data_IF_563937771097
#
_entry.id   IF_563937771097
#
_cell.length_a   1.000
_cell.length_b   1.000
_cell.length_c   1.000
_cell.angle_alpha   90.00
_cell.angle_beta   90.00
_cell.angle_gamma   90.00
#
_symmetry.space_group_name_H-M   'P 1'
#
loop_
_entity.id
_entity.type
_entity.pdbx_description
1 polymer ?
#
# COMPACT_ATOMS: atom_id res chain seq x y z
N UNK A 1 -53.18 25.17 -41.91
CA UNK A 1 -53.27 24.02 -42.03
C UNK A 1 -51.53 23.33 -41.77
N UNK A 2 -51.10 23.02 -40.25
CA UNK A 2 -49.45 22.57 -40.04
C UNK A 2 -50.36 20.70 -39.74
N UNK A 3 -49.33 20.15 -40.50
CA UNK A 3 -49.40 18.63 -39.90
C UNK A 3 -48.00 18.82 -39.01
N UNK A 4 -48.05 18.07 -37.49
CA UNK A 4 -46.85 18.01 -36.88
C UNK A 4 -46.42 16.94 -37.38
N UNK A 5 -45.29 16.66 -37.32
CA UNK A 5 -44.13 15.41 -37.80
C UNK A 5 -43.75 14.69 -36.42
N UNK A 6 -44.20 13.17 -36.32
CA UNK A 6 -43.98 12.90 -34.89
C UNK A 6 -42.27 12.37 -35.09
N UNK A 7 -41.37 12.71 -34.11
CA UNK A 7 -40.24 12.07 -34.14
C UNK A 7 -40.24 10.65 -33.50
N UNK A 8 -40.02 9.26 -34.15
CA UNK A 8 -40.03 8.40 -33.87
C UNK A 8 -38.52 8.24 -33.20
N UNK A 9 -38.45 8.39 -31.44
CA UNK A 9 -36.94 7.99 -30.83
C UNK A 9 -36.75 6.38 -30.77
N UNK A 10 -36.26 6.19 -32.06
CA UNK A 10 -35.75 4.43 -31.73
C UNK A 10 -34.60 4.42 -30.78
N UNK A 11 -34.75 3.63 -29.29
CA UNK A 11 -33.72 3.64 -28.24
C UNK A 11 -33.20 2.80 -28.28
N UNK A 12 -31.95 2.51 -28.90
CA UNK A 12 -30.80 1.49 -29.14
C UNK A 12 -30.68 0.91 -27.53
N UNK A 13 -30.89 -0.73 -27.58
CA UNK A 13 -30.62 -1.44 -26.23
C UNK A 13 -29.13 -1.50 -25.88
N UNK A 14 -28.34 -0.96 -26.34
CA UNK A 14 -26.49 -1.33 -26.39
C UNK A 14 -26.01 0.66 -25.47
N UNK A 15 -26.78 1.07 -25.28
CA UNK A 15 -26.37 2.14 -24.23
C UNK A 15 -26.47 1.23 -22.57
N UNK A 16 -27.16 0.53 -22.37
CA UNK A 16 -27.74 0.76 -21.17
C UNK A 16 -26.78 -0.91 -20.59
N UNK A 17 -25.84 -1.47 -21.48
CA UNK A 17 -24.82 -2.81 -21.29
C UNK A 17 -23.44 -1.88 -20.61
N UNK A 18 -22.79 -0.87 -21.09
CA UNK A 18 -21.91 -0.05 -20.57
C UNK A 18 -21.86 0.72 -19.24
N UNK A 19 -23.03 0.93 -19.00
CA UNK A 19 -22.98 1.31 -17.53
C UNK A 19 -22.64 0.22 -16.41
N UNK A 20 -23.37 -0.91 -16.27
CA UNK A 20 -23.24 -1.55 -15.66
C UNK A 20 -22.07 -2.18 -14.92
N UNK A 21 -20.74 -2.29 -16.09
CA UNK A 21 -19.45 -3.17 -15.84
C UNK A 21 -18.31 -1.97 -15.14
N UNK A 22 -18.65 -0.31 -14.96
CA UNK A 22 -17.84 0.27 -14.45
C UNK A 22 -18.05 0.34 -13.29
N UNK A 23 -19.12 0.11 -12.49
CA UNK A 23 -19.78 -0.01 -10.75
C UNK A 23 -18.78 -1.31 -10.18
N UNK A 24 -18.34 -2.14 -10.45
CA UNK A 24 -17.69 -3.48 -9.80
C UNK A 24 -16.10 -3.18 -9.26
N UNK A 25 -15.66 -2.39 -9.59
CA UNK A 25 -14.08 -2.17 -9.70
C UNK A 25 -13.96 -1.21 -8.11
N UNK A 26 -15.20 -0.61 -7.78
CA UNK A 26 -15.18 0.18 -6.44
C UNK A 26 -15.67 -0.92 -5.58
N UNK A 27 -15.28 -2.41 -5.10
CA UNK A 27 -14.94 -3.11 -3.81
C UNK A 27 -14.30 -3.17 -3.36
N UNK A 28 -14.22 -1.64 -3.00
CA UNK A 28 -13.06 -1.34 -1.33
C UNK A 28 -13.09 -2.67 -0.16
N UNK A 29 -12.06 -2.71 -0.04
CA UNK A 29 -11.32 -4.22 1.03
C UNK A 29 -12.63 -2.96 2.00
N UNK A 30 -13.42 -2.86 1.88
CA UNK A 30 -14.10 -2.58 3.57
C UNK A 30 -14.63 -3.55 4.47
N UNK A 31 -14.19 -4.74 4.33
CA UNK A 31 -14.08 -5.60 5.65
C UNK A 31 -12.28 -5.57 6.15
N UNK A 32 -11.60 -4.66 6.76
CA UNK A 32 -10.66 -5.08 7.69
C UNK A 32 -10.95 -5.91 8.82
N UNK A 33 -10.34 -6.74 8.87
CA UNK A 33 -11.01 -7.42 10.31
C UNK A 33 -10.21 -7.19 11.33
N UNK A 34 -10.93 -7.19 12.38
CA UNK A 34 -10.69 -6.47 13.64
C UNK A 34 -9.06 -7.30 13.73
N UNK A 35 -8.11 -6.34 13.68
CA UNK A 35 -6.50 -6.31 14.14
C UNK A 35 -6.37 -7.36 15.33
N UNK A 36 -7.13 -6.76 16.57
CA UNK A 36 -6.82 -7.27 17.36
C UNK A 36 -6.83 -9.22 17.74
N UNK A 37 -7.48 -9.78 17.14
CA UNK A 37 -8.31 -10.93 17.23
C UNK A 37 -7.70 -12.09 16.40
N UNK A 38 -6.38 -11.20 15.55
CA UNK A 38 -5.33 -12.37 14.67
C UNK A 38 -4.32 -13.22 15.63
N UNK A 39 -4.04 -14.46 15.59
CA UNK A 39 -2.62 -15.45 16.72
C UNK A 39 -1.71 -14.74 16.50
N UNK A 40 -1.31 -14.74 17.92
CA UNK A 40 0.05 -13.90 18.09
C UNK A 40 1.18 -13.88 16.80
N UNK A 41 1.76 -15.39 16.59
CA UNK A 41 2.44 -15.47 15.60
C UNK A 41 2.87 -15.15 14.24
N UNK A 42 0.62 -14.45 13.52
CA UNK A 42 0.91 -13.90 11.74
C UNK A 42 1.44 -12.72 12.27
N UNK A 43 1.30 -12.00 13.69
CA UNK A 43 1.34 -10.25 13.95
C UNK A 43 3.16 -10.39 14.09
N UNK A 44 3.93 -11.17 13.99
CA UNK A 44 5.38 -11.25 14.56
C UNK A 44 6.16 -11.45 13.83
N UNK A 45 5.51 -11.99 12.20
CA UNK A 45 6.31 -12.50 11.38
C UNK A 45 6.78 -11.20 10.42
N UNK A 46 8.12 -11.60 9.83
CA UNK A 46 8.79 -10.69 9.52
C UNK A 46 8.69 -11.05 7.90
N UNK A 47 8.75 -10.44 6.88
CA UNK A 47 8.54 -10.53 5.35
C UNK A 47 10.03 -11.40 5.43
N UNK A 48 10.01 -12.19 4.51
CA UNK A 48 11.14 -13.10 3.69
C UNK A 48 11.00 -12.71 2.26
N UNK A 49 12.20 -12.00 1.48
CA UNK A 49 12.78 -11.49 0.23
C UNK A 49 12.21 -13.06 -0.54
N UNK A 50 11.93 -12.86 -1.52
CA UNK A 50 11.48 -14.04 -2.71
C UNK A 50 13.10 -14.51 -3.11
N UNK A 51 13.00 -15.92 -2.96
CA UNK A 51 14.37 -16.89 -3.50
C UNK A 51 14.05 -16.99 -4.55
N UNK A 52 15.02 -16.22 -5.52
CA UNK A 52 15.00 -16.52 -7.03
C UNK A 52 13.75 -15.80 -8.09
N UNK A 53 13.75 -15.76 -9.35
CA UNK A 53 13.17 -15.12 -10.02
C UNK A 53 13.16 -13.69 -10.48
N UNK A 54 12.42 -12.85 -11.16
CA UNK A 54 12.08 -11.55 -11.33
C UNK A 54 12.34 -10.81 -9.98
N UNK A 55 12.89 -10.06 -9.53
CA UNK A 55 12.55 -9.11 -8.42
C UNK A 55 12.49 -7.19 -9.13
N UNK A 56 11.70 -6.77 -7.87
CA UNK A 56 11.93 -5.21 -7.61
C UNK A 56 12.34 -5.02 -6.34
N UNK A 57 12.65 -3.81 -6.53
CA UNK A 57 13.09 -3.12 -5.10
C UNK A 57 12.19 -2.32 -4.39
N UNK A 58 11.49 -2.58 -3.11
CA UNK A 58 10.78 -1.45 -2.69
C UNK A 58 11.54 -0.72 -1.21
N UNK A 59 11.41 0.31 -0.89
CA UNK A 59 11.82 1.10 0.43
C UNK A 59 10.58 1.15 0.54
N UNK A 60 10.36 0.95 2.11
CA UNK A 60 9.08 1.48 2.74
C UNK A 60 9.67 2.48 3.80
N UNK A 61 8.80 3.71 3.66
CA UNK A 61 8.91 4.77 5.26
C UNK A 61 8.62 5.25 5.06
N UNK A 62 8.33 5.68 6.53
CA UNK A 62 6.79 6.90 7.52
C UNK A 62 7.69 8.15 7.91
N UNK A 63 6.97 9.05 7.67
CA UNK A 63 7.20 10.32 8.50
C UNK A 63 7.24 10.82 9.88
N UNK A 64 7.92 10.04 10.85
CA UNK A 64 8.07 11.11 11.56
C UNK A 64 6.95 10.47 12.68
N UNK A 65 6.43 9.42 13.14
CA UNK A 65 5.14 8.95 13.64
C UNK A 65 5.63 7.59 13.88
N UNK A 66 5.23 6.68 15.11
CA UNK A 66 5.44 5.07 15.57
C UNK A 66 4.53 4.62 14.15
N UNK A 67 5.01 3.86 13.14
CA UNK A 67 4.50 2.71 11.96
C UNK A 67 5.08 1.54 11.95
N UNK A 68 4.36 1.04 11.74
CA UNK A 68 4.80 -0.85 10.89
C UNK A 68 4.20 -0.79 9.70
N UNK A 69 5.04 -1.04 8.71
CA UNK A 69 4.96 -1.35 7.44
C UNK A 69 4.74 -2.54 6.96
N UNK A 70 4.23 -3.81 6.40
CA UNK A 70 3.80 -4.87 5.96
C UNK A 70 3.62 -4.99 4.14
N UNK A 71 4.19 -6.58 4.16
CA UNK A 71 3.96 -6.92 2.92
C UNK A 71 2.92 -8.04 2.84
N UNK A 72 1.94 -7.70 1.70
CA UNK A 72 1.19 -8.93 1.39
C UNK A 72 1.10 -9.78 -0.10
N UNK A 73 1.72 -10.49 -0.21
CA UNK A 73 2.11 -10.66 -1.63
C UNK A 73 0.60 -11.52 -2.45
N UNK A 74 0.44 -11.22 -3.30
CA UNK A 74 -0.62 -11.64 -4.19
C UNK A 74 -2.00 -11.96 -3.75
N UNK A 75 -1.53 -10.66 -2.68
CA UNK A 75 -3.29 -9.95 -2.18
C UNK A 75 -3.71 -8.47 -2.86
N UNK A 76 -5.05 -8.17 -2.79
CA UNK A 76 -5.09 -7.13 -3.42
C UNK A 76 -5.75 -6.14 -2.09
N UNK A 77 -6.29 -7.12 -1.05
CA UNK A 77 -6.69 -6.29 0.50
C UNK A 77 -5.46 -7.37 1.74
N UNK A 78 -5.06 -6.46 2.62
CA UNK A 78 -4.51 -7.14 3.58
C UNK A 78 -5.38 -8.59 4.15
N UNK A 79 -4.19 -9.55 4.17
CA UNK A 79 -5.14 -10.65 4.83
C UNK A 79 -4.26 -11.22 5.99
N UNK A 80 -4.46 -11.13 7.26
CA UNK A 80 -3.17 -11.52 8.16
C UNK A 80 -3.01 -13.29 8.46
N UNK A 81 -3.66 -13.83 7.78
CA UNK A 81 -3.34 -15.04 7.72
C UNK A 81 -2.35 -15.48 6.24
N UNK A 82 -1.76 -14.60 5.41
CA UNK A 82 -1.70 -14.86 4.37
C UNK A 82 -0.10 -15.50 4.66
N UNK A 83 0.63 -16.64 4.17
CA UNK A 83 1.66 -16.98 4.79
C UNK A 83 2.70 -15.85 4.62
N UNK A 84 2.98 -15.66 3.29
CA UNK A 84 4.09 -14.77 2.82
C UNK A 84 4.32 -13.47 2.99
N UNK A 85 3.01 -12.78 3.90
CA UNK A 85 2.93 -11.57 4.35
C UNK A 85 4.19 -11.15 5.33
N UNK A 86 4.72 -10.05 5.51
CA UNK A 86 5.43 -9.80 7.13
C UNK A 86 5.45 -8.50 6.93
N UNK A 87 6.45 -8.22 8.16
CA UNK A 87 6.77 -6.64 8.46
C UNK A 87 8.03 -6.71 7.52
N UNK A 88 8.22 -5.57 7.23
CA UNK A 88 9.39 -4.71 6.60
C UNK A 88 9.97 -3.83 7.69
N UNK A 89 8.75 -2.89 8.28
CA UNK A 89 9.46 -1.81 9.25
C UNK A 89 8.71 -1.98 10.32
N UNK A 90 9.21 -1.62 11.22
CA UNK A 90 8.69 -1.26 12.44
C UNK A 90 9.42 -0.10 13.38
N UNK A 91 8.69 0.91 14.13
CA UNK A 91 9.01 2.25 15.08
C UNK A 91 8.24 2.19 16.14
N UNK A 92 8.33 2.85 17.26
CA UNK A 92 7.04 2.50 18.07
C UNK A 92 7.35 4.06 18.39
N UNK A 93 6.68 4.85 18.81
CA UNK A 93 6.84 6.29 19.24
C UNK A 93 7.51 6.95 18.46
N UNK A 94 8.28 6.88 17.13
CA UNK A 94 9.17 7.06 16.43
C UNK A 94 10.44 7.05 16.35
N UNK A 95 10.88 5.93 17.48
CA UNK A 95 11.86 5.70 17.47
C UNK A 95 11.94 4.07 16.38
N UNK A 96 13.02 4.09 16.13
CA UNK A 96 12.89 3.14 14.68
C UNK A 96 13.54 1.73 15.63
N UNK A 97 12.55 0.19 15.25
CA UNK A 97 13.16 -0.60 16.14
C UNK A 97 14.25 -1.33 15.38
N UNK A 98 15.34 -0.61 15.14
CA UNK A 98 16.64 -1.51 14.55
C UNK A 98 16.92 -2.97 15.06
N UNK A 99 16.75 -4.19 13.91
CA UNK A 99 16.79 -5.49 14.17
C UNK A 99 15.63 -6.30 14.51
N UNK A 100 14.46 -5.42 14.39
CA UNK A 100 13.21 -5.55 14.00
C UNK A 100 12.70 -5.66 12.80
N UNK A 101 12.03 -6.71 11.70
CA UNK A 101 11.94 -6.52 10.46
C UNK A 101 13.55 -6.39 10.12
N UNK A 102 13.07 -5.53 8.69
CA UNK A 102 14.14 -5.26 8.25
C UNK A 102 14.45 -3.45 8.10
N UNK A 103 13.73 -3.15 9.34
CA UNK A 103 14.45 -1.75 9.84
C UNK A 103 15.16 -0.91 9.87
N UNK A 104 15.59 0.03 8.97
CA UNK A 104 17.18 -0.06 8.69
C UNK A 104 18.50 -0.85 8.12
N UNK A 105 17.21 -2.00 6.77
CA UNK A 105 17.83 -2.20 5.82
C UNK A 105 18.14 -1.43 4.53
N UNK A 106 19.12 -1.77 4.18
CA UNK A 106 19.46 -1.03 2.74
C UNK A 106 19.82 -1.95 1.83
N UNK A 107 19.21 -1.97 0.41
CA UNK A 107 19.09 -2.46 -0.24
C UNK A 107 19.61 -1.56 -1.47
N UNK A 108 19.75 -0.11 -1.70
CA UNK A 108 20.33 0.51 -2.33
C UNK A 108 19.09 0.75 -3.19
N UNK A 109 17.81 0.71 -2.66
CA UNK A 109 16.90 1.36 -3.31
C UNK A 109 17.14 2.58 -3.56
N UNK A 110 16.80 3.28 -4.83
CA UNK A 110 16.31 4.49 -4.92
C UNK A 110 15.19 5.41 -4.35
N UNK A 111 15.58 6.46 -4.12
CA UNK A 111 14.35 7.50 -3.17
C UNK A 111 13.49 8.46 -3.54
N UNK A 112 12.88 8.54 -4.00
CA UNK A 112 11.67 9.60 -4.62
C UNK A 112 11.96 10.82 -3.70
N UNK A 113 12.50 11.05 -2.73
CA UNK A 113 12.15 11.80 -1.75
C UNK A 113 13.74 12.14 -0.70
N UNK A 114 14.80 12.72 -0.54
CA UNK A 114 15.17 12.97 0.74
C UNK A 114 15.03 12.34 2.35
N UNK A 115 15.55 11.22 2.34
CA UNK A 115 15.11 10.12 4.02
C UNK A 115 16.12 11.41 4.84
N UNK A 116 15.82 12.10 5.28
CA UNK A 116 16.43 12.42 5.87
C UNK A 116 15.27 12.31 7.67
N UNK A 117 15.61 11.53 8.74
CA UNK A 117 14.77 11.53 9.71
C UNK A 117 13.34 10.64 9.19
N UNK A 118 13.64 9.71 8.16
CA UNK A 118 12.75 9.38 8.10
C UNK A 118 12.78 7.46 8.07
N UNK A 119 12.13 6.38 9.14
CA UNK A 119 12.56 5.25 9.26
C UNK A 119 12.14 4.53 8.52
N UNK A 120 12.79 3.82 7.87
CA UNK A 120 12.82 2.81 6.59
C UNK A 120 13.43 1.74 6.72
N UNK A 121 12.41 0.52 5.60
CA UNK A 121 13.00 -0.84 5.36
C UNK A 121 13.34 -1.14 3.90
N UNK A 122 14.22 -1.95 3.45
CA UNK A 122 13.89 -2.33 2.27
C UNK A 122 14.58 -3.63 1.87
N UNK A 123 13.24 -4.19 0.91
CA UNK A 123 12.98 -5.82 0.74
C UNK A 123 13.02 -5.74 -0.88
N UNK A 124 13.04 -6.91 -1.22
CA UNK A 124 12.63 -7.18 -2.91
C UNK A 124 10.88 -7.88 -2.55
N UNK A 125 10.55 -7.53 -3.86
CA UNK A 125 9.20 -7.88 -4.41
C UNK A 125 8.90 -8.72 -5.45
N UNK A 126 8.50 -10.10 -5.64
CA UNK A 126 8.59 -10.75 -6.65
C UNK A 126 7.80 -9.79 -7.93
N UNK A 127 8.56 -9.64 -9.03
CA UNK A 127 8.13 -9.31 -9.97
C UNK A 127 6.62 -10.05 -10.71
N UNK A 128 6.19 -8.93 -11.31
CA UNK A 128 5.03 -9.57 -12.46
C UNK A 128 3.76 -10.25 -11.29
N UNK A 129 4.05 -9.67 -9.61
CA UNK A 129 2.99 -10.63 -8.61
C UNK A 129 1.99 -9.55 -8.47
N UNK A 130 0.61 -9.31 -8.12
CA UNK A 130 0.33 -8.25 -7.22
C UNK A 130 0.37 -8.34 -5.68
N UNK A 131 0.85 -7.12 -5.08
CA UNK A 131 1.31 -6.83 -3.80
C UNK A 131 0.41 -5.67 -3.58
N UNK A 132 -0.03 -5.80 -1.85
CA UNK A 132 -0.20 -4.55 -0.89
C UNK A 132 0.21 -4.62 -0.47
N UNK A 133 0.58 -3.43 0.11
CA UNK A 133 1.56 -2.71 1.33
C UNK A 133 0.57 -2.01 2.00
N UNK A 134 0.53 -2.60 3.42
CA UNK A 134 -0.34 -1.45 4.56
C UNK A 134 0.93 -1.50 5.69
N UNK A 135 0.58 0.21 5.92
CA UNK A 135 0.98 1.25 6.90
C UNK A 135 -0.21 0.87 7.83
N UNK A 136 0.28 0.48 9.14
CA UNK A 136 0.11 0.68 10.70
C UNK A 136 0.68 1.90 11.39
N UNK A 137 -0.14 3.09 11.53
CA UNK A 137 0.57 4.38 12.24
C UNK A 137 -0.45 4.62 13.60
N UNK A 138 0.76 4.75 14.14
CA UNK A 138 0.28 5.60 15.75
C UNK A 138 0.51 6.44 16.13
N UNK A 139 0.30 7.66 16.73
CA UNK A 139 0.22 8.96 17.48
C UNK A 139 -0.27 9.42 18.69
N UNK A 140 0.09 10.01 19.37
CA UNK A 140 -0.49 10.67 20.22
C UNK A 140 -0.08 11.71 21.05
N UNK A 141 -1.34 12.86 21.36
CA UNK A 141 -0.95 14.26 21.44
C UNK A 141 -0.91 14.54 23.08
N UNK A 142 -1.08 13.40 23.66
CA UNK A 142 -1.28 13.32 25.14
C UNK A 142 -2.37 13.69 26.05
N UNK A 143 -2.81 13.37 25.24
CA UNK A 143 -4.61 13.47 25.58
C UNK A 143 -5.08 12.36 25.07
N UNK A 144 -5.21 11.70 23.82
CA UNK A 144 -5.42 10.59 22.87
C UNK A 144 -4.81 10.46 22.05
N UNK A 145 -4.88 8.91 21.57
CA UNK A 145 -4.31 8.07 20.84
C UNK A 145 -4.59 8.12 19.83
N UNK A 146 -4.32 8.30 18.39
CA UNK A 146 -4.94 7.96 17.02
C UNK A 146 -4.10 7.02 15.94
N UNK A 147 -5.40 6.20 15.67
CA UNK A 147 -4.41 5.04 14.55
C UNK A 147 -5.06 5.48 13.65
N UNK A 148 -4.04 5.27 12.36
CA UNK A 148 -4.82 4.98 11.11
C UNK A 148 -4.18 3.58 10.14
N UNK A 149 -4.73 3.20 9.31
CA UNK A 149 -4.58 2.16 8.75
C UNK A 149 -4.64 3.09 6.73
N UNK A 150 -3.58 2.90 6.67
CA UNK A 150 -3.56 3.38 5.05
C UNK A 150 -2.86 2.16 4.22
N UNK A 151 -2.73 1.73 2.96
CA UNK A 151 -2.29 0.80 2.25
C UNK A 151 -2.59 1.30 0.35
N UNK A 152 -1.81 0.38 -0.27
CA UNK A 152 -1.61 0.39 -1.38
C UNK A 152 -1.58 -0.76 -2.36
N UNK A 153 -2.25 -0.87 -3.40
CA UNK A 153 -1.97 -2.53 -4.23
C UNK A 153 -1.21 -2.29 -5.39
N UNK A 154 -0.42 -2.84 -5.98
CA UNK A 154 0.09 -2.61 -7.65
C UNK A 154 0.69 -4.45 -7.64
N UNK A 155 1.42 -4.27 -8.93
CA UNK A 155 2.17 -5.11 -9.43
C UNK A 155 3.41 -4.51 -9.93
N UNK A 156 4.66 -5.19 -9.21
CA UNK A 156 5.90 -5.09 -9.33
C UNK A 156 6.28 -5.27 -10.74
N UNK A 157 7.04 -4.25 -11.19
CA UNK A 157 7.60 -4.44 -12.80
C UNK A 157 9.41 -4.59 -12.51
N UNK A 158 10.01 -5.64 -13.01
CA UNK A 158 11.45 -6.37 -13.02
C UNK A 158 12.05 -5.06 -13.14
N UNK A 159 13.11 -5.32 -11.87
CA UNK A 159 14.40 -4.68 -12.02
C UNK A 159 13.70 -2.79 -11.50
N UNK A 160 12.59 -2.40 -11.49
CA UNK A 160 12.11 -1.21 -10.45
C UNK A 160 12.66 -0.90 -9.16
N UNK A 161 12.43 -0.07 -9.42
CA UNK A 161 12.63 0.61 -7.71
C UNK A 161 11.68 1.67 -7.40
N UNK A 162 10.98 0.62 -6.17
CA UNK A 162 10.04 1.80 -5.55
C UNK A 162 9.84 1.96 -3.91
N UNK A 163 9.12 3.58 -4.13
CA UNK A 163 9.60 3.85 -2.85
C UNK A 163 8.16 4.33 -2.22
N UNK A 164 8.01 3.40 -1.21
CA UNK A 164 6.53 3.85 -0.47
C UNK A 164 6.79 4.45 0.55
N UNK A 165 5.71 5.70 0.88
CA UNK A 165 5.89 6.85 1.81
C UNK A 165 4.63 7.24 3.12
N UNK A 166 4.68 6.63 3.81
CA UNK A 166 3.30 6.73 4.55
C UNK A 166 3.45 8.03 5.01
N UNK A 167 2.28 8.92 5.24
CA UNK A 167 2.31 9.74 6.42
C UNK A 167 1.26 10.51 6.84
N UNK A 168 0.78 11.00 7.97
CA UNK A 168 -0.38 11.82 8.51
C UNK A 168 -0.87 12.93 7.48
N UNK A 169 -1.68 12.67 6.88
CA UNK A 169 -2.43 13.92 5.90
C UNK A 169 -3.48 15.04 6.73
N UNK A 170 -3.86 14.70 8.48
CA UNK A 170 -4.78 15.16 9.27
C UNK A 170 -5.02 14.38 10.39
N UNK A 171 -5.33 14.69 11.17
CA UNK A 171 -5.64 14.15 13.14
C UNK A 171 -6.26 13.02 12.93
N UNK A 172 -6.57 12.60 11.84
CA UNK A 172 -7.07 10.60 11.84
C UNK A 172 -6.88 10.30 10.67
N UNK A 173 -5.90 10.75 9.89
CA UNK A 173 -6.06 10.38 8.68
C UNK A 173 -4.73 10.16 8.17
N UNK A 174 -4.34 9.32 7.50
CA UNK A 174 -3.01 9.14 6.93
C UNK A 174 -3.07 8.21 4.99
N UNK A 175 -1.96 8.79 4.36
CA UNK A 175 -2.05 8.43 2.93
C UNK A 175 -0.50 7.36 2.80
N UNK A 176 -0.67 6.88 2.07
CA UNK A 176 0.60 6.22 1.16
C UNK A 176 0.38 6.74 -0.25
N UNK A 177 2.23 6.99 -0.14
CA UNK A 177 2.09 7.47 -1.70
C UNK A 177 2.87 6.52 -2.16
N UNK A 178 2.80 5.67 -3.09
CA UNK A 178 3.84 4.76 -4.04
C UNK A 178 4.70 5.44 -5.24
N UNK A 179 5.97 5.34 -5.86
CA UNK A 179 6.55 6.41 -6.56
C UNK A 179 7.50 4.86 -7.19
N UNK A 180 7.25 4.74 -7.92
CA UNK A 180 8.33 4.03 -9.14
C UNK A 180 9.29 4.86 -9.47
N UNK A 181 10.58 4.99 -9.19
CA UNK A 181 11.96 5.33 -8.64
C UNK A 181 12.84 5.74 -10.37
N UNK A 182 13.15 5.93 -11.20
CA UNK A 182 13.64 5.80 -12.19
C UNK A 182 15.55 5.68 -12.31
N UNK A 183 16.19 5.35 -12.98
CA UNK A 183 18.08 5.72 -12.77
C UNK A 183 17.97 7.41 -12.82
N UNK A 184 17.14 8.13 -12.82
CA UNK A 184 17.82 9.05 -12.12
C UNK A 184 17.17 9.55 -10.35
N UNK A 185 16.49 8.75 -10.56
CA UNK A 185 15.83 9.43 -8.95
C UNK A 185 14.88 9.81 -9.37
N UNK A 186 14.35 10.19 -10.03
CA UNK A 186 12.84 10.97 -10.49
C UNK A 186 11.57 9.67 -10.31
N UNK A 187 10.80 10.42 -9.45
CA UNK A 187 9.43 9.83 -9.15
C UNK A 187 8.44 10.00 -10.47
N UNK A 188 7.56 8.84 -10.49
CA UNK A 188 6.40 8.79 -11.86
C UNK A 188 5.08 8.46 -11.07
#
# INVERSE_FOLDING_TARGET
>A
MMKPIEAALSGSPLRALLGATLLMALASCSSVPNIFGAKTAAMTRVYVDPQGGERAQLRMSVDGSGANGRVYPANSCPRWQEPRSGWVMTSVFGIPLFGTAHTGRSLGTRSAMEAKGLTSGEVYLRANELVTLAYDMGTSDGHYNYGCLAGVAFTPVANHHYHAIARWVGRQQCAVMLFDVDEQGVAK
#
